data_IF_029035324121
#
_entry.id   IF_029035324121
#
_cell.length_a   1.000
_cell.length_b   1.000
_cell.length_c   1.000
_cell.angle_alpha   90.00
_cell.angle_beta   90.00
_cell.angle_gamma   90.00
#
_symmetry.space_group_name_H-M   'P 1'
#
loop_
_entity.id
_entity.type
_entity.pdbx_description
1 polymer ?
#
# COMPACT_ATOMS: atom_id res chain seq x y z
N UNK A 1 17.74 -24.93 0.79
CA UNK A 1 18.81 -24.19 0.35
C UNK A 1 18.58 -23.02 -0.24
N UNK A 2 18.86 -22.21 -0.50
CA UNK A 2 18.81 -20.72 -1.17
C UNK A 2 20.11 -20.73 -1.98
N UNK A 3 21.31 -21.16 -1.69
CA UNK A 3 22.65 -21.56 -2.48
C UNK A 3 21.96 -22.58 -3.96
N UNK A 4 21.41 -23.29 -3.98
CA UNK A 4 20.83 -24.15 -4.88
C UNK A 4 20.20 -23.51 -6.03
N UNK A 5 19.05 -22.78 -4.83
CA UNK A 5 18.27 -21.64 -6.26
C UNK A 5 19.24 -20.51 -7.33
N UNK A 6 19.82 -20.22 -6.40
CA UNK A 6 21.25 -19.47 -7.23
C UNK A 6 21.83 -20.26 -8.55
N UNK A 7 22.50 -21.36 -8.15
CA UNK A 7 23.02 -22.15 -8.97
C UNK A 7 22.44 -22.59 -10.08
N UNK A 8 20.97 -23.41 -9.98
CA UNK A 8 19.98 -23.25 -11.01
C UNK A 8 19.48 -22.15 -12.11
N UNK A 9 19.41 -20.61 -11.25
CA UNK A 9 18.87 -19.59 -12.00
C UNK A 9 19.96 -19.26 -13.03
N UNK A 10 21.68 -19.22 -12.33
CA UNK A 10 22.72 -18.89 -13.27
C UNK A 10 23.03 -20.20 -14.09
N UNK A 11 22.08 -20.59 -14.75
CA UNK A 11 21.81 -21.75 -16.08
C UNK A 11 21.88 -21.02 -17.14
N UNK A 12 20.96 -19.98 -17.09
CA UNK A 12 20.59 -18.67 -17.96
C UNK A 12 20.92 -17.43 -17.65
N UNK A 13 21.26 -16.54 -18.58
CA UNK A 13 21.69 -15.01 -18.90
C UNK A 13 22.82 -15.17 -19.03
N UNK A 14 23.88 -16.13 -19.40
CA UNK A 14 25.51 -16.09 -19.57
C UNK A 14 25.72 -15.31 -20.80
N UNK A 15 27.38 -14.77 -20.55
CA UNK A 15 27.88 -13.93 -21.39
C UNK A 15 27.30 -13.07 -22.14
N UNK A 16 26.30 -12.12 -21.22
CA UNK A 16 25.67 -10.55 -21.34
C UNK A 16 24.76 -10.87 -21.96
N UNK A 17 24.21 -11.98 -22.56
CA UNK A 17 23.07 -12.43 -23.22
C UNK A 17 21.62 -12.23 -21.86
N UNK A 18 20.47 -11.74 -22.64
CA UNK A 18 19.28 -11.64 -21.74
C UNK A 18 19.06 -13.42 -21.43
N UNK A 19 18.38 -13.84 -20.24
CA UNK A 19 17.45 -14.76 -19.80
C UNK A 19 16.65 -14.66 -19.07
N UNK A 20 15.64 -15.55 -18.82
CA UNK A 20 14.46 -15.04 -18.44
C UNK A 20 14.60 -16.69 -17.64
N UNK A 21 14.37 -16.68 -16.36
CA UNK A 21 14.23 -17.68 -15.23
C UNK A 21 12.77 -17.44 -14.77
N UNK A 22 12.08 -18.58 -14.56
CA UNK A 22 10.17 -18.24 -13.75
C UNK A 22 10.35 -19.55 -13.30
N UNK A 23 10.26 -19.10 -11.79
CA UNK A 23 9.96 -19.79 -10.59
C UNK A 23 8.70 -19.55 -10.02
N UNK A 24 8.02 -20.86 -9.85
CA UNK A 24 6.89 -21.29 -9.13
C UNK A 24 7.02 -21.23 -7.93
N UNK A 25 6.21 -20.52 -6.91
CA UNK A 25 5.90 -20.53 -5.80
C UNK A 25 5.00 -20.76 -5.01
N UNK A 26 4.91 -21.21 -3.43
CA UNK A 26 3.80 -21.42 -3.05
C UNK A 26 4.03 -19.80 -1.56
N UNK A 27 2.68 -19.54 -1.02
CA UNK A 27 2.75 -18.48 0.37
C UNK A 27 4.21 -19.20 1.21
N UNK A 28 4.15 -20.64 1.50
CA UNK A 28 5.46 -21.13 2.42
C UNK A 28 6.83 -20.50 1.60
N UNK A 29 6.60 -20.11 0.47
CA UNK A 29 7.84 -19.89 0.24
C UNK A 29 8.61 -17.99 0.31
N UNK A 30 7.88 -17.49 0.44
CA UNK A 30 7.90 -15.84 0.84
C UNK A 30 9.08 -15.73 1.44
N UNK A 31 9.36 -16.40 2.91
CA UNK A 31 10.59 -16.35 3.76
C UNK A 31 11.78 -15.98 2.70
N UNK A 32 11.63 -17.34 2.02
CA UNK A 32 13.58 -17.66 1.32
C UNK A 32 13.37 -16.56 0.09
N UNK A 33 11.90 -15.76 -0.50
CA UNK A 33 11.77 -15.22 -1.34
C UNK A 33 12.08 -13.97 -1.02
N UNK A 34 11.94 -13.46 0.06
CA UNK A 34 12.16 -12.44 0.96
C UNK A 34 13.82 -12.26 1.26
N UNK A 35 14.43 -13.72 1.67
CA UNK A 35 16.17 -13.54 1.98
C UNK A 35 16.47 -13.55 0.45
N UNK A 36 16.03 -13.92 -0.75
CA UNK A 36 16.83 -13.44 -1.93
C UNK A 36 16.65 -12.42 -2.46
N UNK A 37 15.48 -11.34 -2.17
CA UNK A 37 15.57 -10.01 -2.23
C UNK A 37 16.56 -8.93 -1.67
N UNK A 38 16.83 -9.49 -0.36
CA UNK A 38 17.86 -8.92 0.39
C UNK A 38 19.50 -9.17 0.27
N UNK A 39 19.71 -10.34 -0.84
CA UNK A 39 20.66 -11.01 -1.99
C UNK A 39 21.11 -9.93 -3.00
N UNK A 40 19.76 -8.87 -3.39
CA UNK A 40 19.70 -8.18 -4.54
C UNK A 40 18.80 -8.78 -5.69
N UNK A 41 18.31 -9.49 -5.81
CA UNK A 41 17.24 -10.28 -6.32
C UNK A 41 16.20 -10.14 -6.84
N UNK A 42 15.59 -9.06 -7.62
CA UNK A 42 14.54 -8.47 -7.58
C UNK A 42 13.57 -9.35 -8.46
N UNK A 43 12.37 -9.89 -8.04
CA UNK A 43 11.52 -10.73 -8.37
C UNK A 43 10.45 -9.69 -9.30
N UNK A 44 9.81 -9.99 -10.43
CA UNK A 44 9.07 -9.33 -10.74
C UNK A 44 7.48 -10.56 -10.43
N UNK A 45 6.61 -9.68 -9.21
CA UNK A 45 5.74 -11.18 -9.23
C UNK A 45 4.55 -11.74 -10.68
N UNK A 46 4.26 -12.49 -11.20
CA UNK A 46 2.92 -12.72 -12.32
C UNK A 46 2.35 -13.83 -11.33
N UNK A 47 1.02 -13.74 -11.91
CA UNK A 47 -0.24 -14.88 -11.42
C UNK A 47 -0.82 -15.07 -12.88
N UNK A 48 -1.04 -16.11 -13.02
CA UNK A 48 -1.65 -17.34 -13.61
C UNK A 48 -2.96 -17.22 -13.78
N UNK A 49 -3.63 -16.44 -14.43
CA UNK A 49 -4.87 -16.31 -14.82
C UNK A 49 -5.91 -16.97 -16.01
N UNK A 50 -6.44 -18.19 -16.31
CA UNK A 50 -7.22 -18.03 -17.56
C UNK A 50 -6.08 -18.51 -18.30
N UNK A 51 -5.08 -19.45 -17.89
CA UNK A 51 -3.86 -19.63 -19.00
C UNK A 51 -2.68 -18.88 -19.38
N UNK A 52 -3.26 -17.53 -18.86
CA UNK A 52 -2.22 -16.62 -19.50
C UNK A 52 -1.25 -15.50 -18.08
N UNK A 53 -0.50 -15.50 -18.33
CA UNK A 53 0.38 -14.74 -17.17
C UNK A 53 0.20 -13.40 -17.16
N UNK A 54 -0.76 -12.79 -15.89
CA UNK A 54 -1.20 -11.38 -15.85
C UNK A 54 -0.02 -10.89 -14.66
N UNK A 55 0.85 -9.44 -14.68
CA UNK A 55 1.13 -8.59 -13.56
C UNK A 55 0.25 -8.41 -12.55
N UNK A 56 0.65 -9.18 -11.24
CA UNK A 56 0.17 -8.82 -10.28
C UNK A 56 0.82 -7.87 -9.53
N UNK A 57 0.26 -7.61 -8.29
CA UNK A 57 0.69 -6.57 -7.17
C UNK A 57 2.06 -7.52 -6.54
N UNK A 58 2.93 -6.42 -5.93
CA UNK A 58 3.56 -6.66 -4.36
C UNK A 58 3.33 -7.31 -3.89
N UNK A 59 4.08 -8.62 -3.00
CA UNK A 59 3.53 -9.50 -2.58
C UNK A 59 3.20 -8.77 -0.92
N UNK A 60 4.34 -8.32 -0.71
CA UNK A 60 4.66 -7.23 0.84
C UNK A 60 3.43 -6.28 0.60
N UNK A 61 2.88 -5.93 -0.61
CA UNK A 61 2.23 -4.28 -0.23
C UNK A 61 0.86 -4.23 1.15
N UNK A 62 0.76 -5.54 1.83
CA UNK A 62 -0.23 -5.71 2.84
C UNK A 62 0.42 -5.46 4.21
N UNK A 63 1.70 -5.69 4.20
CA UNK A 63 2.44 -5.28 4.95
C UNK A 63 3.81 -3.94 5.22
N UNK A 64 3.65 -3.78 4.22
CA UNK A 64 4.12 -2.30 3.21
C UNK A 64 3.11 -1.43 3.40
N UNK A 65 2.32 -1.66 3.95
CA UNK A 65 1.12 -0.55 3.49
C UNK A 65 1.11 0.05 5.16
N UNK A 66 2.30 0.97 5.24
CA UNK A 66 1.88 2.43 5.66
C UNK A 66 0.42 3.56 6.00
N UNK A 67 -0.13 3.48 6.89
CA UNK A 67 -0.67 4.41 7.44
C UNK A 67 -0.83 5.87 6.54
N UNK A 68 -1.19 6.03 5.45
CA UNK A 68 -1.02 7.46 4.90
C UNK A 68 -1.89 8.40 5.93
N UNK A 69 -0.78 9.32 6.75
CA UNK A 69 -1.09 10.04 7.66
C UNK A 69 -1.33 11.52 6.97
N UNK A 70 -2.78 12.11 7.04
CA UNK A 70 -2.72 13.19 6.18
C UNK A 70 -2.99 14.55 7.32
N UNK A 71 -1.69 15.60 6.33
CA UNK A 71 -1.46 16.60 7.66
C UNK A 71 -2.80 16.64 8.13
N UNK A 72 -2.39 17.31 9.45
CA UNK A 72 -3.55 17.78 10.15
C UNK A 72 -4.23 19.17 9.43
N UNK A 73 -4.80 19.71 10.09
CA UNK A 73 -5.28 21.34 9.44
C UNK A 73 -4.54 22.04 10.00
N UNK A 74 -4.06 22.64 10.09
CA UNK A 74 -3.37 24.34 10.89
C UNK A 74 -4.17 24.37 12.13
N UNK A 75 -5.54 24.22 11.62
CA UNK A 75 -6.81 24.59 13.21
C UNK A 75 -6.74 23.07 14.35
N UNK A 76 -6.62 22.13 13.68
CA UNK A 76 -5.98 21.09 14.25
C UNK A 76 -4.86 20.47 14.97
N UNK A 77 -4.13 21.54 14.55
CA UNK A 77 -2.38 21.34 14.99
C UNK A 77 -2.92 22.49 16.33
N UNK A 78 -3.58 23.83 16.00
CA UNK A 78 -3.70 24.55 17.16
C UNK A 78 -4.61 23.74 18.40
N UNK A 79 -5.02 23.24 18.23
CA UNK A 79 -6.63 22.51 19.13
C UNK A 79 -5.97 21.19 19.98
N UNK A 80 -4.71 20.31 19.35
CA UNK A 80 -3.89 19.39 19.63
C UNK A 80 -2.77 19.91 20.63
N UNK A 81 -2.18 20.99 20.18
CA UNK A 81 -1.12 21.76 21.08
C UNK A 81 -2.10 22.65 22.74
N UNK A 82 -3.43 22.81 21.94
CA UNK A 82 -4.02 23.33 23.34
C UNK A 82 -4.36 22.34 24.34
N UNK A 83 -4.84 21.31 23.47
CA UNK A 83 -5.42 20.28 24.46
C UNK A 83 -3.96 19.46 25.29
N UNK A 84 -2.73 19.28 24.74
CA UNK A 84 -1.35 18.97 25.16
C UNK A 84 -0.97 19.72 26.14
N UNK A 85 -1.27 21.16 26.46
CA UNK A 85 -0.80 22.08 27.53
C UNK A 85 -1.55 21.68 28.83
N UNK A 86 -2.48 21.04 29.24
CA UNK A 86 -3.70 20.96 30.11
C UNK A 86 -3.52 19.47 30.37
N UNK A 87 -2.97 18.99 30.65
CA UNK A 87 -2.89 16.92 30.16
C UNK A 87 -3.84 16.51 31.68
N UNK A 88 -5.19 15.81 31.23
CA UNK A 88 -6.19 14.84 31.34
C UNK A 88 -5.85 13.37 31.24
N UNK A 89 -6.42 12.85 32.09
CA UNK A 89 -6.53 11.62 31.74
C UNK A 89 -7.23 11.40 30.58
N UNK A 90 -6.84 10.78 29.74
CA UNK A 90 -7.19 10.46 28.17
C UNK A 90 -7.74 11.70 27.28
N UNK A 91 -6.78 12.62 27.53
CA UNK A 91 -6.52 14.12 26.39
C UNK A 91 -6.48 13.14 25.23
N UNK A 92 -5.37 12.11 25.25
CA UNK A 92 -4.75 11.49 23.65
C UNK A 92 -5.97 11.39 22.80
N UNK A 93 -6.93 10.55 23.57
CA UNK A 93 -7.88 9.64 22.71
C UNK A 93 -9.21 10.76 22.90
N UNK A 94 -9.57 11.73 23.20
CA UNK A 94 -10.05 12.98 22.82
C UNK A 94 -9.36 14.01 21.66
N UNK A 95 -8.39 14.12 21.65
CA UNK A 95 -7.77 14.36 20.67
C UNK A 95 -8.17 13.81 19.23
N UNK A 96 -7.67 12.43 19.17
CA UNK A 96 -8.25 11.30 18.38
C UNK A 96 -9.44 11.59 17.81
N UNK A 97 -10.68 11.51 18.85
CA UNK A 97 -11.97 11.65 18.29
C UNK A 97 -12.49 12.71 17.91
N UNK A 98 -11.91 13.98 18.42
CA UNK A 98 -12.13 15.51 17.58
C UNK A 98 -11.45 15.27 15.85
N UNK A 99 -10.17 14.80 16.00
CA UNK A 99 -9.55 14.68 15.09
C UNK A 99 -10.50 13.76 13.58
N UNK A 100 -11.19 12.31 14.20
CA UNK A 100 -11.16 11.74 13.40
C UNK A 100 -12.67 12.20 13.10
N UNK A 101 -13.56 12.90 14.01
CA UNK A 101 -15.37 13.65 13.73
C UNK A 101 -15.15 14.21 12.66
N UNK A 102 -14.02 14.88 12.96
CA UNK A 102 -14.13 16.39 11.22
C UNK A 102 -13.83 15.81 10.08
N UNK A 103 -12.56 14.68 9.85
CA UNK A 103 -12.36 13.69 8.72
C UNK A 103 -13.73 12.97 8.43
N UNK A 104 -14.46 12.55 9.39
CA UNK A 104 -15.71 11.94 8.89
C UNK A 104 -16.72 12.78 8.56
N UNK A 105 -16.58 13.88 9.19
CA UNK A 105 -17.64 15.19 8.62
C UNK A 105 -16.89 15.66 7.36
N UNK A 106 -15.85 15.88 6.88
CA UNK A 106 -15.79 16.50 5.74
C UNK A 106 -15.74 15.35 4.28
N UNK A 107 -15.31 14.09 4.51
CA UNK A 107 -15.45 13.06 3.86
C UNK A 107 -17.00 12.98 3.10
N UNK A 108 -18.03 12.97 4.70
CA UNK A 108 -19.22 13.23 4.01
C UNK A 108 -19.38 14.29 3.12
N UNK A 109 -19.16 14.90 3.43
CA UNK A 109 -19.72 16.70 2.55
C UNK A 109 -19.09 16.40 1.06
N UNK A 110 -17.59 15.97 0.98
CA UNK A 110 -17.22 15.67 0.08
C UNK A 110 -17.37 14.63 -1.00
N UNK A 111 -18.44 13.33 -0.49
CA UNK A 111 -19.20 12.16 -1.20
C UNK A 111 -20.49 12.84 -1.91
N UNK A 112 -20.81 13.82 -0.97
CA UNK A 112 -22.23 14.41 -1.28
C UNK A 112 -21.98 15.41 -2.59
N UNK A 113 -21.04 16.44 -2.50
CA UNK A 113 -20.68 17.03 -3.24
C UNK A 113 -20.68 16.63 -4.80
N UNK A 114 -19.67 15.62 -4.43
CA UNK A 114 -19.35 14.41 -6.02
C UNK A 114 -20.49 13.89 -6.29
N UNK A 115 -21.27 13.63 -5.87
CA UNK A 115 -22.56 12.75 -6.28
C UNK A 115 -23.54 13.70 -6.72
N UNK A 116 -23.74 15.12 -6.29
CA UNK A 116 -23.96 16.39 -6.61
C UNK A 116 -23.97 16.32 -8.26
N UNK A 117 -21.98 16.75 -7.96
CA UNK A 117 -21.65 16.70 -9.37
C UNK A 117 -22.00 15.74 -10.23
N UNK A 118 -21.11 14.77 -9.94
CA UNK A 118 -21.89 13.12 -10.66
C UNK A 118 -23.72 13.37 -11.59
N UNK A 119 -24.00 13.96 -10.75
CA UNK A 119 -26.20 14.09 -11.27
C UNK A 119 -25.95 15.07 -12.33
N UNK A 120 -24.95 16.40 -11.62
CA UNK A 120 -25.65 17.69 -12.88
C UNK A 120 -24.71 17.50 -14.03
N UNK A 121 -23.51 16.81 -14.05
CA UNK A 121 -22.57 15.91 -15.14
C UNK A 121 -23.78 15.18 -16.07
N UNK A 122 -24.45 14.29 -15.70
CA UNK A 122 -25.57 12.95 -16.16
C UNK A 122 -26.64 13.76 -17.04
N UNK A 123 -26.89 15.55 -16.35
CA UNK A 123 -28.13 15.90 -17.22
C UNK A 123 -27.56 17.02 -17.95
N UNK A 124 -26.24 17.13 -18.06
CA UNK A 124 -25.49 18.06 -19.25
C UNK A 124 -25.22 16.70 -20.51
N UNK A 125 -24.88 15.94 -20.24
CA UNK A 125 -24.65 15.21 -21.87
C UNK A 125 -25.87 14.28 -22.18
N UNK A 126 -27.13 14.43 -21.98
CA UNK A 126 -28.24 13.84 -22.08
C UNK A 126 -29.25 15.43 -23.06
#
# INVERSE_FOLDING_TARGET
DLSFFVHRVGRTGRNGLPGTAITLYQPSDDSDIRELEKLGIKFTPKMVKDGEFQDTYDRDRRANREKKQDKLDIEMIGLVKKKKKKVKPGYKKKIQWAVDEKRRKTKRAENRARGRAERKAKRQTF
#
